data_IF_461995903696
#
_entry.id   IF_461995903696
#
_cell.length_a   1.000
_cell.length_b   1.000
_cell.length_c   1.000
_cell.angle_alpha   90.00
_cell.angle_beta   90.00
_cell.angle_gamma   90.00
#
_symmetry.space_group_name_H-M   'P 1'
#
loop_
_entity.id
_entity.type
_entity.pdbx_description
1 polymer ?
#
# COMPACT_ATOMS: atom_id res chain seq x y z
N UNK A 1 -2.23 8.82 9.35
CA UNK A 1 -3.69 8.60 8.05
C UNK A 1 -3.40 7.68 7.65
N UNK A 2 -4.25 6.70 7.27
CA UNK A 2 -4.14 6.07 6.61
C UNK A 2 -5.84 5.96 5.63
N UNK A 3 -5.42 5.90 4.31
CA UNK A 3 -6.62 5.91 3.38
C UNK A 3 -6.81 4.03 2.97
N UNK A 4 -7.93 3.33 3.17
CA UNK A 4 -8.49 2.39 2.89
C UNK A 4 -9.81 2.59 1.73
N UNK A 5 -9.48 1.57 0.84
CA UNK A 5 -10.57 1.39 -0.32
C UNK A 5 -10.87 -0.33 -0.61
N UNK A 6 -11.98 -0.52 -1.34
CA UNK A 6 -12.22 -2.06 -2.14
C UNK A 6 -12.38 -1.38 -3.69
N UNK A 7 -11.96 -2.68 -4.07
CA UNK A 7 -12.41 -2.65 -5.78
C UNK A 7 -13.20 -3.70 -5.89
N UNK A 8 -14.75 -3.64 -6.69
CA UNK A 8 -15.43 -4.53 -6.55
C UNK A 8 -14.77 -5.56 -7.81
N UNK A 9 -14.28 -4.74 -8.65
CA UNK A 9 -13.38 -6.49 -9.79
C UNK A 9 -12.19 -7.34 -9.21
N UNK A 10 -11.61 -6.83 -7.69
CA UNK A 10 -10.84 -7.78 -7.13
C UNK A 10 -11.46 -7.92 -5.42
N UNK A 11 -12.30 -8.73 -5.68
CA UNK A 11 -13.23 -9.34 -4.58
C UNK A 11 -12.11 -9.62 -3.55
N UNK A 12 -12.53 -9.36 -2.23
CA UNK A 12 -11.65 -10.20 -1.27
C UNK A 12 -10.80 -9.27 -1.00
N UNK A 13 -10.30 -8.32 -1.61
CA UNK A 13 -9.04 -7.52 -1.60
C UNK A 13 -9.31 -6.14 -0.84
N UNK A 14 -8.54 -5.29 -0.01
CA UNK A 14 -8.39 -4.53 0.59
C UNK A 14 -7.30 -3.84 0.73
N UNK A 15 -7.08 -2.38 -0.19
CA UNK A 15 -6.23 -1.54 -0.45
C UNK A 15 -6.19 -0.87 0.74
N UNK A 16 -4.98 -0.13 1.64
CA UNK A 16 -4.79 0.54 2.46
C UNK A 16 -3.32 1.47 1.83
N UNK A 17 -3.66 3.22 2.30
CA UNK A 17 -2.34 3.96 1.53
C UNK A 17 -2.02 4.51 2.77
N UNK A 18 -0.84 4.66 2.75
CA UNK A 18 -0.66 5.37 3.78
C UNK A 18 0.83 6.66 3.17
N UNK A 19 1.14 7.45 4.04
CA UNK A 19 2.10 8.44 3.81
C UNK A 19 3.64 7.66 4.45
N UNK A 20 3.99 7.53 3.60
CA UNK A 20 5.64 7.09 3.97
C UNK A 20 5.99 5.80 3.01
N UNK A 21 7.25 5.13 3.41
CA UNK A 21 7.63 4.43 2.26
C UNK A 21 9.16 3.92 2.44
N UNK A 22 9.15 2.62 1.80
CA UNK A 22 10.48 2.54 1.59
C UNK A 22 11.20 3.11 -0.19
N UNK A 23 12.05 4.33 -0.41
CA UNK A 23 12.46 4.02 -1.70
C UNK A 23 13.31 3.05 -2.31
N UNK A 24 13.49 3.18 -3.55
CA UNK A 24 14.33 2.29 -4.59
C UNK A 24 15.15 1.40 -3.61
N UNK A 25 15.98 2.52 -2.83
CA UNK A 25 17.25 2.17 -1.82
C UNK A 25 16.46 1.29 -0.66
N UNK A 26 15.66 1.35 -0.08
CA UNK A 26 15.04 0.72 0.92
C UNK A 26 15.53 1.72 2.03
N UNK A 27 15.17 3.11 1.84
CA UNK A 27 15.27 4.35 2.74
C UNK A 27 13.95 5.00 3.09
N UNK A 28 13.59 5.12 4.24
CA UNK A 28 12.51 5.97 4.37
C UNK A 28 12.08 7.05 4.14
N UNK A 29 10.99 7.39 3.16
CA UNK A 29 10.43 8.57 2.54
C UNK A 29 9.66 9.15 3.14
N UNK A 30 9.61 10.28 3.51
CA UNK A 30 8.38 10.68 4.14
C UNK A 30 7.36 11.12 3.32
N UNK A 31 7.63 11.97 1.71
CA UNK A 31 6.95 12.32 0.86
C UNK A 31 6.31 11.15 -0.27
N UNK A 32 6.85 10.00 0.18
CA UNK A 32 6.02 8.90 -0.75
C UNK A 32 4.71 8.42 0.01
N UNK A 33 3.96 8.01 -0.81
CA UNK A 33 3.25 6.97 -0.43
C UNK A 33 3.01 5.52 -1.32
N UNK A 34 2.96 4.53 -0.21
CA UNK A 34 2.62 3.03 -0.07
C UNK A 34 1.34 2.79 0.10
N UNK A 35 1.02 1.70 -0.92
CA UNK A 35 -0.38 1.16 -1.30
C UNK A 35 0.05 -0.26 -1.27
N UNK A 36 -0.64 -1.01 0.06
CA UNK A 36 -0.47 -2.18 0.88
C UNK A 36 -2.28 -2.70 0.09
N UNK A 37 -1.94 -4.10 -0.81
CA UNK A 37 -3.01 -5.42 -0.29
C UNK A 37 -3.43 -5.90 0.13
N UNK A 38 -4.52 -6.27 1.12
CA UNK A 38 -4.52 -7.29 1.93
C UNK A 38 -5.53 -8.43 1.60
N UNK A 39 -5.70 -9.44 1.50
CA UNK A 39 -6.54 -10.12 1.50
C UNK A 39 -7.54 -10.75 2.22
N UNK A 40 -8.54 -10.69 1.92
CA UNK A 40 -9.92 -11.15 3.22
C UNK A 40 -9.38 -12.45 3.21
N UNK A 41 -8.46 -12.54 4.30
CA UNK A 41 -8.04 -14.40 4.36
C UNK A 41 -9.64 -15.51 5.50
N UNK A 42 -9.27 -16.40 4.18
CA UNK A 42 -9.70 -17.58 4.59
C UNK A 42 -8.45 -18.48 4.63
N UNK A 43 -7.07 -17.34 4.56
CA UNK A 43 -5.94 -17.66 4.82
C UNK A 43 -5.14 -16.53 5.03
N UNK A 44 -4.59 -16.85 5.90
CA UNK A 44 -3.38 -15.45 7.09
C UNK A 44 -2.41 -15.27 6.01
N UNK A 45 -2.74 -14.77 4.57
CA UNK A 45 -1.48 -14.11 3.46
C UNK A 45 -1.50 -12.96 4.45
N UNK A 46 0.11 -12.69 4.51
CA UNK A 46 0.74 -11.31 5.08
C UNK A 46 0.16 -10.22 3.95
N UNK A 47 -0.17 -9.03 4.10
CA UNK A 47 -0.28 -8.07 3.85
C UNK A 47 1.04 -7.61 2.63
N UNK A 48 0.60 -7.38 1.24
CA UNK A 48 1.84 -7.56 0.10
C UNK A 48 1.71 -6.02 0.17
N UNK A 49 3.23 -5.12 -0.33
CA UNK A 49 3.31 -4.29 -0.86
C UNK A 49 2.83 -4.39 -2.73
N UNK A 50 1.70 -3.50 -2.73
CA UNK A 50 1.41 -3.90 -4.24
C UNK A 50 1.81 -2.46 -4.57
N UNK A 51 1.72 -1.62 -4.55
CA UNK A 51 2.60 -0.33 -4.78
C UNK A 51 3.26 0.38 -4.32
N UNK A 52 4.28 1.50 -4.67
CA UNK A 52 5.37 2.48 -3.97
C UNK A 52 5.05 3.80 -4.87
N UNK A 53 4.58 4.77 -4.58
CA UNK A 53 4.60 5.96 -5.12
C UNK A 53 5.57 6.80 -4.73
N UNK A 54 6.45 7.49 -5.56
CA UNK A 54 7.77 8.43 -4.64
C UNK A 54 6.72 9.72 -5.54
N UNK A 55 6.47 10.74 -4.74
CA UNK A 55 6.17 12.43 -5.78
C UNK A 55 7.50 12.35 -6.10
N UNK A 56 7.83 12.95 -7.22
CA UNK A 56 8.98 13.77 -7.44
C UNK A 56 8.35 15.28 -7.82
N UNK A 57 8.05 15.60 -6.01
CA UNK A 57 7.83 17.47 -6.21
C UNK A 57 8.36 17.64 -5.30
N UNK A 58 7.94 19.29 -4.89
CA UNK A 58 8.67 20.21 -4.28
C UNK A 58 7.80 19.87 -2.76
#
# INVERSE_FOLDING_TARGET
MATTFTMPELPGITFTVERGGLDPDGKPNPSWMQITGTRDAENDEEAQVVSRIGFAGP
#
